data_IF_028046198525
#
_entry.id   IF_028046198525
#
_cell.length_a   1.000
_cell.length_b   1.000
_cell.length_c   1.000
_cell.angle_alpha   90.00
_cell.angle_beta   90.00
_cell.angle_gamma   90.00
#
_symmetry.space_group_name_H-M   'P 1'
#
loop_
_entity.id
_entity.type
_entity.pdbx_description
1 polymer ?
#
# COMPACT_ATOMS: atom_id res chain seq x y z
N UNK A 1 0.98 -9.27 30.11
CA UNK A 1 0.10 -7.80 29.92
C UNK A 1 1.07 -7.51 29.01
N UNK A 2 1.19 -7.67 27.83
CA UNK A 2 1.78 -6.57 26.76
C UNK A 2 1.51 -5.35 26.66
N UNK A 3 2.42 -4.55 27.21
CA UNK A 3 2.02 -2.85 27.14
C UNK A 3 1.65 -2.62 25.77
N UNK A 4 0.45 -1.92 25.84
CA UNK A 4 -0.60 -1.67 24.42
C UNK A 4 -0.47 -0.15 24.47
N UNK A 5 1.03 0.17 24.59
CA UNK A 5 1.32 1.65 23.67
C UNK A 5 2.89 2.32 24.15
N UNK A 6 3.47 2.08 23.04
CA UNK A 6 4.84 2.81 22.50
C UNK A 6 4.99 4.26 22.52
N UNK A 7 3.73 5.12 23.02
CA UNK A 7 3.37 6.64 22.34
C UNK A 7 3.61 6.69 20.92
N UNK A 8 3.59 5.98 19.60
CA UNK A 8 3.78 6.44 18.33
C UNK A 8 1.78 5.95 17.72
N UNK A 9 1.81 7.21 17.48
CA UNK A 9 -0.05 7.46 16.85
C UNK A 9 0.47 5.98 15.47
N UNK A 10 1.26 6.19 15.05
CA UNK A 10 0.86 5.40 13.25
C UNK A 10 1.33 3.91 13.51
N UNK A 11 1.20 3.69 14.75
CA UNK A 11 1.30 2.04 15.11
C UNK A 11 -0.48 1.93 15.35
N UNK A 12 -1.01 2.45 15.71
CA UNK A 12 -3.07 2.26 15.51
C UNK A 12 -3.24 2.31 14.31
N UNK A 13 -4.05 0.99 14.01
CA UNK A 13 -4.81 0.51 13.11
C UNK A 13 -5.88 2.04 12.41
N UNK A 14 -6.43 2.49 13.32
CA UNK A 14 -7.32 3.62 13.34
C UNK A 14 -6.39 4.69 12.41
N UNK A 15 -5.38 5.23 12.86
CA UNK A 15 -4.49 6.40 12.02
C UNK A 15 -3.99 5.41 10.95
N UNK A 16 -3.76 4.50 10.38
CA UNK A 16 -2.96 4.00 9.18
C UNK A 16 -4.06 4.15 8.23
N UNK A 17 -5.48 4.00 8.57
CA UNK A 17 -6.80 3.56 8.15
C UNK A 17 -7.16 4.98 7.60
N UNK A 18 -7.07 5.90 8.56
CA UNK A 18 -7.37 7.64 8.41
C UNK A 18 -6.74 8.39 7.39
N UNK A 19 -5.08 7.63 6.99
CA UNK A 19 -4.15 8.51 6.17
C UNK A 19 -4.82 7.40 5.08
N UNK A 20 -4.87 6.00 4.49
CA UNK A 20 -5.37 5.81 3.50
C UNK A 20 -6.31 6.48 3.12
N UNK A 21 -7.45 6.82 4.02
CA UNK A 21 -8.86 7.36 3.61
C UNK A 21 -8.72 8.71 3.08
N UNK A 22 -8.03 9.54 3.63
CA UNK A 22 -7.73 11.25 2.80
C UNK A 22 -6.66 11.18 2.18
N UNK A 23 -5.60 9.88 1.78
CA UNK A 23 -4.82 10.45 0.61
C UNK A 23 -5.14 9.49 -0.69
N UNK A 24 -6.65 9.00 -0.97
CA UNK A 24 -7.10 7.35 -1.78
C UNK A 24 -6.61 8.75 -3.24
N UNK A 25 -6.74 9.62 -3.52
CA UNK A 25 -6.32 10.82 -4.81
C UNK A 25 -4.87 10.38 -5.02
N UNK A 26 -3.85 10.92 -4.05
CA UNK A 26 -2.41 10.75 -4.40
C UNK A 26 -1.69 9.31 -4.30
N UNK A 27 -2.46 8.15 -3.41
CA UNK A 27 -2.23 6.79 -4.30
C UNK A 27 -2.42 6.20 -5.32
N UNK A 28 -3.44 6.58 -6.04
CA UNK A 28 -3.92 6.01 -7.15
C UNK A 28 -2.70 7.07 -8.15
N UNK A 29 -2.20 8.22 -7.70
CA UNK A 29 -1.63 8.43 -8.73
C UNK A 29 0.46 8.29 -8.58
N UNK A 30 0.53 7.87 -7.53
CA UNK A 30 1.81 7.67 -6.85
C UNK A 30 2.09 5.88 -6.82
N UNK A 31 1.31 4.88 -6.30
CA UNK A 31 1.03 3.78 -6.74
C UNK A 31 1.71 2.76 -7.73
N UNK A 32 2.37 2.68 -8.70
CA UNK A 32 2.57 2.36 -9.65
C UNK A 32 2.94 0.83 -9.62
N UNK A 33 3.13 -0.03 -8.53
CA UNK A 33 3.58 -1.40 -8.27
C UNK A 33 2.63 -2.12 -7.69
N UNK A 34 1.01 -2.10 -8.23
CA UNK A 34 0.05 -2.59 -7.65
C UNK A 34 -0.15 -3.76 -7.03
N UNK A 35 -0.34 -4.57 -8.21
CA UNK A 35 -0.32 -6.46 -7.99
C UNK A 35 0.91 -7.09 -7.31
N UNK A 36 2.33 -6.32 -7.35
CA UNK A 36 3.18 -6.50 -5.58
C UNK A 36 2.07 -6.34 -4.63
N UNK A 37 2.11 -5.48 -4.66
CA UNK A 37 1.48 -4.79 -3.12
C UNK A 37 -0.47 -5.94 -2.75
N UNK A 38 -0.51 -6.61 -3.76
CA UNK A 38 -2.18 -7.22 -3.87
C UNK A 38 -1.56 -8.18 -3.28
N UNK A 39 -0.48 -9.29 -4.29
CA UNK A 39 0.10 -10.40 -3.87
C UNK A 39 0.82 -10.24 -2.35
N UNK A 40 1.00 -9.00 -1.87
CA UNK A 40 1.74 -9.18 -0.18
C UNK A 40 0.14 -8.72 0.63
N UNK A 41 -0.94 -8.82 0.00
CA UNK A 41 -2.15 -8.72 0.95
C UNK A 41 -2.38 -9.79 1.11
N UNK A 42 -2.01 -10.94 -0.48
CA UNK A 42 -2.53 -12.19 0.12
C UNK A 42 -3.99 -12.18 -0.05
N UNK A 43 -4.12 -12.90 0.96
CA UNK A 43 -5.73 -13.67 1.29
C UNK A 43 -6.84 -12.68 2.01
N UNK A 44 -5.95 -11.38 2.24
CA UNK A 44 -7.01 -10.13 2.66
C UNK A 44 -7.24 -9.73 0.77
N UNK A 45 -6.96 -10.09 -0.04
CA UNK A 45 -7.96 -10.08 -1.00
C UNK A 45 -8.70 -10.89 -1.91
N UNK A 46 -10.12 -11.23 -2.27
CA UNK A 46 -11.01 -11.94 -2.35
C UNK A 46 -10.16 -12.21 -3.89
N UNK A 47 -9.97 -13.55 -4.17
CA UNK A 47 -9.80 -14.00 -5.58
C UNK A 47 -10.38 -13.81 -7.03
N UNK A 48 -11.68 -13.50 -6.39
CA UNK A 48 -12.62 -12.42 -7.48
C UNK A 48 -11.75 -10.50 -7.80
N UNK A 49 -11.96 -10.24 -6.72
CA UNK A 49 -10.98 -9.28 -7.08
C UNK A 49 -10.15 -8.82 -7.11
N UNK A 50 -9.14 -9.67 -7.24
CA UNK A 50 -7.53 -10.26 -7.79
C UNK A 50 -7.85 -9.88 -9.19
N UNK A 51 -8.62 -10.99 -9.49
CA UNK A 51 -8.93 -11.30 -11.04
C UNK A 51 -9.53 -10.05 -11.81
N UNK A 52 -10.11 -9.11 -11.23
CA UNK A 52 -10.40 -7.94 -11.44
C UNK A 52 -9.67 -6.85 -11.77
N UNK A 53 -8.28 -7.11 -10.38
CA UNK A 53 -7.65 -5.89 -10.46
C UNK A 53 -6.59 -6.15 -11.30
N UNK A 54 -6.22 -7.49 -11.89
CA UNK A 54 -5.24 -8.19 -12.61
C UNK A 54 -5.69 -7.46 -14.11
N UNK A 55 -6.91 -7.54 -14.37
CA UNK A 55 -7.28 -7.36 -15.56
C UNK A 55 -7.71 -5.72 -16.04
N UNK A 56 -7.08 -4.81 -15.10
CA UNK A 56 -7.39 -3.59 -15.62
C UNK A 56 -6.15 -2.96 -16.43
N UNK A 57 -6.07 -2.02 -17.47
CA UNK A 57 -4.99 -1.92 -18.27
C UNK A 57 -3.82 -1.33 -17.02
N UNK A 58 -4.70 0.00 -17.00
CA UNK A 58 -3.32 1.12 -16.22
C UNK A 58 -3.19 0.42 -14.61
N UNK A 59 -1.89 1.18 -14.14
CA UNK A 59 -1.60 0.59 -12.53
C UNK A 59 -2.65 1.80 -11.72
N UNK A 60 -3.41 2.94 -12.50
CA UNK A 60 -4.33 3.83 -11.22
C UNK A 60 -5.78 3.11 -11.41
N UNK A 61 -6.18 2.72 -12.78
CA UNK A 61 -7.58 1.90 -12.49
C UNK A 61 -7.20 0.69 -11.81
N UNK A 62 -5.94 -0.11 -11.24
CA UNK A 62 -5.49 -0.84 -10.04
C UNK A 62 -6.05 -0.36 -9.05
N UNK A 63 -5.02 0.73 -8.53
CA UNK A 63 -5.32 1.05 -7.69
C UNK A 63 -6.64 1.51 -7.01
N UNK A 64 -7.61 1.66 -8.14
CA UNK A 64 -8.70 2.39 -7.70
C UNK A 64 -9.21 1.18 -7.70
N UNK A 65 -9.47 0.39 -8.19
CA UNK A 65 -10.20 -1.16 -7.86
C UNK A 65 -10.14 -1.73 -6.90
N UNK A 66 -8.66 -1.47 -6.42
CA UNK A 66 -8.54 -2.11 -5.37
C UNK A 66 -9.30 -1.01 -3.68
N UNK A 67 -8.83 -0.18 -3.39
CA UNK A 67 -9.72 1.12 -3.04
C UNK A 67 -10.93 0.60 -2.86
N UNK A 68 -11.81 0.53 -3.78
CA UNK A 68 -13.17 0.32 -3.86
C UNK A 68 -13.72 -0.73 -3.33
N UNK A 69 -12.76 -1.65 -3.53
CA UNK A 69 -13.71 -3.13 -3.44
C UNK A 69 -12.56 -3.63 -1.99
N UNK A 70 -11.70 -4.06 -2.13
CA UNK A 70 -10.46 -4.86 -0.91
C UNK A 70 -10.32 -3.07 0.64
N UNK A 71 -10.02 -1.63 -0.21
CA UNK A 71 -9.72 -1.48 1.33
C UNK A 71 -10.98 -1.23 1.80
N UNK A 72 -12.12 -0.67 0.80
CA UNK A 72 -13.15 -0.13 1.58
C UNK A 72 -14.12 -0.80 2.68
N UNK A 73 -14.14 -2.08 2.13
CA UNK A 73 -14.68 -3.44 2.60
C UNK A 73 -13.97 -4.15 3.67
N UNK A 74 -12.76 -4.02 3.76
CA UNK A 74 -11.82 -4.83 4.83
C UNK A 74 -11.35 -4.14 5.72
N UNK A 75 -11.81 -2.94 6.09
CA UNK A 75 -11.99 -1.93 7.12
C UNK A 75 -10.38 -1.52 7.48
N UNK A 76 -10.07 -1.58 8.96
CA UNK A 76 -9.04 -0.28 9.48
C UNK A 76 -7.82 -1.58 9.63
N UNK A 77 -8.56 -3.07 9.40
CA UNK A 77 -7.13 -3.81 9.38
C UNK A 77 -6.78 -4.23 8.11
N UNK A 78 -7.61 -4.26 7.02
CA UNK A 78 -6.65 -4.31 5.63
C UNK A 78 -5.77 -2.89 5.19
N UNK A 79 -6.30 -1.54 5.42
CA UNK A 79 -5.91 -0.56 5.61
C UNK A 79 -4.29 -0.50 6.04
N UNK A 80 -4.69 -0.76 7.32
CA UNK A 80 -3.74 -0.53 7.77
C UNK A 80 -2.24 -1.79 7.53
N UNK A 81 -2.45 -2.86 7.16
CA UNK A 81 -1.95 -4.02 6.30
C UNK A 81 -1.43 -2.74 5.19
N UNK A 82 -2.25 -2.72 4.38
CA UNK A 82 -1.51 -1.58 2.93
C UNK A 82 -0.89 -0.79 3.61
N UNK A 83 -1.51 0.40 4.44
CA UNK A 83 0.01 1.37 4.67
C UNK A 83 0.91 0.86 4.69
N UNK A 84 1.87 -0.57 5.79
CA UNK A 84 2.82 -1.16 6.43
C UNK A 84 3.27 -1.35 4.94
N UNK A 85 2.49 -2.39 3.88
CA UNK A 85 3.33 -2.66 2.53
C UNK A 85 3.72 -1.09 1.97
N UNK A 86 2.73 -0.23 1.58
CA UNK A 86 3.46 1.10 0.83
C UNK A 86 5.13 1.94 1.80
N UNK A 87 4.69 1.63 3.42
CA UNK A 87 5.98 2.44 3.83
C UNK A 87 7.12 1.49 4.04
N UNK A 88 7.42 0.28 3.39
CA UNK A 88 8.42 -0.51 3.63
C UNK A 88 8.71 -0.49 2.27
N UNK A 89 8.01 -0.44 1.11
CA UNK A 89 8.37 0.05 -0.40
C UNK A 89 8.80 1.10 -0.68
N UNK A 90 7.86 2.21 -0.33
CA UNK A 90 8.97 3.81 0.13
C UNK A 90 9.85 4.19 0.78
N UNK A 91 10.22 3.24 2.03
CA UNK A 91 11.69 3.08 2.30
C UNK A 91 12.54 1.88 1.70
N UNK A 92 12.29 1.38 0.95
CA UNK A 92 13.10 0.33 0.35
C UNK A 92 13.39 1.03 -1.09
N UNK A 93 12.86 2.18 -1.42
CA UNK A 93 13.30 3.41 -2.49
C UNK A 93 14.31 4.06 -2.08
N UNK A 94 14.03 4.16 -0.86
CA UNK A 94 15.54 5.50 -0.37
C UNK A 94 16.79 4.72 -0.41
N UNK A 95 17.23 3.33 -0.28
CA UNK A 95 18.19 2.41 -0.37
C UNK A 95 18.70 2.16 -1.33
N UNK A 96 18.24 2.39 -2.41
CA UNK A 96 18.87 2.80 -4.08
C UNK A 96 19.01 3.40 -4.53
N UNK A 97 19.05 4.79 -3.88
CA UNK A 97 19.50 5.70 -5.11
C UNK A 97 21.44 6.11 -4.57
N UNK A 98 21.81 5.80 -4.45
CA UNK A 98 23.55 6.23 -3.78
C UNK A 98 24.93 5.27 -4.83
N UNK A 99 24.02 4.18 -5.88
CA UNK A 99 25.37 3.94 -6.91
C UNK A 99 25.26 3.63 -7.93
N UNK A 100 25.07 4.52 -8.79
CA UNK A 100 25.30 4.27 -10.53
C UNK A 100 25.30 6.12 -11.02
N UNK A 101 26.33 6.68 -11.33
CA UNK A 101 26.49 7.92 -11.81
C UNK A 101 27.71 8.62 -11.85
N UNK A 102 29.36 7.96 -11.81
CA UNK A 102 30.58 8.79 -11.92
C UNK A 102 31.31 7.70 -12.09
N UNK A 103 31.62 7.61 -13.45
CA UNK A 103 33.05 7.73 -14.33
C UNK A 103 32.17 7.37 -15.76
N UNK A 104 32.57 8.35 -16.43
CA UNK A 104 33.03 8.95 -17.66
C UNK A 104 33.27 10.59 -17.85
N UNK A 105 34.57 10.18 -17.87
CA UNK A 105 35.67 11.55 -18.49
C UNK A 105 36.96 11.14 -17.94
#
# INVERSE_FOLDING_TARGET
MERCWDGDPSKRPRFKAKFIDNNKAELIKSVSEVMAIVDKLGNMVQSETYSVIKAQRTSQDKVRVLLQRTLHSGGAKVKAAFYDILKTDQKAQTKGKHTAKRSLS
#
